data_IF_960922980572
#
_entry.id   IF_960922980572
#
_cell.length_a   1.000
_cell.length_b   1.000
_cell.length_c   1.000
_cell.angle_alpha   90.00
_cell.angle_beta   90.00
_cell.angle_gamma   90.00
#
_symmetry.space_group_name_H-M   'P 1'
#
loop_
_entity.id
_entity.type
_entity.pdbx_description
1 polymer ?
#
# COMPACT_ATOMS: atom_id res chain seq x y z
N UNK A 1 25.16 -15.74 1.60
CA UNK A 1 26.10 -15.39 0.35
C UNK A 1 25.97 -13.66 0.18
N UNK A 2 27.13 -13.39 -0.40
CA UNK A 2 26.76 -11.60 -0.49
C UNK A 2 26.94 -11.29 -1.83
N UNK A 3 25.39 -10.87 -2.31
CA UNK A 3 25.43 -10.65 -3.36
C UNK A 3 26.33 -9.06 -4.06
N UNK A 4 26.97 -9.60 -5.03
CA UNK A 4 28.29 -8.39 -5.41
C UNK A 4 27.01 -7.28 -5.98
N UNK A 5 27.37 -5.77 -5.64
CA UNK A 5 26.83 -4.90 -6.16
C UNK A 5 25.17 -4.40 -6.90
N UNK A 6 24.97 -3.37 -6.69
CA UNK A 6 23.24 -2.85 -6.85
C UNK A 6 23.18 -3.24 -8.41
N UNK A 7 23.79 -3.00 -9.07
CA UNK A 7 23.74 -2.68 -10.61
C UNK A 7 23.15 -4.35 -11.05
N UNK A 8 23.22 -5.50 -10.75
CA UNK A 8 22.17 -6.91 -11.04
C UNK A 8 21.36 -7.05 -10.59
N UNK A 9 20.67 -6.17 -9.56
CA UNK A 9 19.30 -6.42 -9.45
C UNK A 9 17.86 -6.40 -9.97
N UNK A 10 17.36 -6.69 -10.35
CA UNK A 10 15.95 -6.27 -11.28
C UNK A 10 15.08 -5.41 -10.57
N UNK A 11 14.37 -4.27 -11.05
CA UNK A 11 14.11 -2.92 -10.38
C UNK A 11 13.40 -3.51 -9.55
N UNK A 12 12.66 -4.41 -9.64
CA UNK A 12 10.99 -4.84 -9.10
C UNK A 12 11.91 -4.98 -7.79
N UNK A 13 12.93 -5.42 -7.40
CA UNK A 13 13.59 -5.89 -6.11
C UNK A 13 14.51 -5.01 -5.90
N UNK A 14 14.69 -3.94 -6.01
CA UNK A 14 15.05 -2.25 -5.62
C UNK A 14 14.22 -1.71 -4.59
N UNK A 15 15.07 -1.16 -3.73
CA UNK A 15 14.14 0.51 -2.94
C UNK A 15 13.32 1.07 -3.73
N UNK A 16 12.35 1.44 -3.17
CA UNK A 16 10.82 1.88 -3.91
C UNK A 16 11.49 3.21 -4.23
N UNK A 17 12.37 4.37 -4.04
CA UNK A 17 12.83 5.09 -4.41
C UNK A 17 13.11 5.19 -5.78
N UNK A 18 14.16 3.92 -5.67
CA UNK A 18 15.05 3.61 -7.44
C UNK A 18 13.81 2.99 -8.19
N UNK A 19 13.00 2.28 -7.77
CA UNK A 19 11.86 1.73 -8.52
C UNK A 19 11.12 2.86 -9.24
N UNK A 20 10.68 4.11 -8.40
CA UNK A 20 10.44 5.40 -8.73
C UNK A 20 10.64 6.51 -9.70
N UNK A 21 12.31 6.27 -9.53
CA UNK A 21 13.02 7.07 -10.06
C UNK A 21 12.56 6.81 -11.90
N UNK A 22 12.92 5.21 -11.99
CA UNK A 22 13.28 4.00 -13.45
C UNK A 22 11.59 4.18 -13.69
N UNK A 23 10.73 4.68 -13.02
CA UNK A 23 9.30 4.70 -13.84
C UNK A 23 8.75 5.71 -14.99
N UNK A 24 9.82 5.76 -15.74
CA UNK A 24 9.59 6.62 -16.92
C UNK A 24 8.41 6.18 -17.86
N UNK A 25 7.64 6.78 -17.99
CA UNK A 25 6.38 7.36 -18.68
C UNK A 25 5.16 6.07 -18.08
N UNK A 26 5.04 6.38 -17.29
CA UNK A 26 4.00 5.44 -16.49
C UNK A 26 2.46 6.44 -16.16
N UNK A 27 2.21 5.41 -16.71
CA UNK A 27 0.31 6.21 -16.64
C UNK A 27 0.09 6.14 -15.22
N UNK A 28 -0.03 7.21 -14.13
CA UNK A 28 -0.30 7.00 -13.22
C UNK A 28 -1.86 7.11 -12.52
N UNK A 29 -2.67 6.79 -12.01
CA UNK A 29 -3.94 6.96 -11.55
C UNK A 29 -4.56 8.05 -11.82
N UNK A 30 -3.88 8.59 -10.96
CA UNK A 30 -3.73 10.47 -10.71
C UNK A 30 -3.08 11.25 -11.43
N UNK A 31 -2.58 10.63 -12.43
CA UNK A 31 -1.57 11.91 -13.26
C UNK A 31 -0.75 12.11 -12.67
N UNK A 32 0.15 11.74 -11.41
CA UNK A 32 1.47 12.12 -10.71
C UNK A 32 1.61 10.84 -10.39
N UNK A 33 2.73 10.99 -10.04
CA UNK A 33 4.18 10.00 -9.77
C UNK A 33 3.93 9.88 -8.20
N UNK A 34 3.27 9.21 -7.20
CA UNK A 34 3.08 9.25 -5.90
C UNK A 34 4.69 9.58 -4.59
N UNK A 35 4.46 9.99 -3.76
CA UNK A 35 5.51 10.60 -3.07
C UNK A 35 5.24 10.03 -1.79
N UNK A 36 6.68 8.90 -1.52
CA UNK A 36 6.91 8.18 -0.42
C UNK A 36 7.47 8.94 0.47
N UNK A 37 8.41 10.26 0.57
CA UNK A 37 8.96 10.55 1.11
C UNK A 37 8.68 10.72 2.90
N UNK A 38 7.72 10.84 3.03
CA UNK A 38 6.97 10.66 4.99
C UNK A 38 7.01 9.93 4.89
N UNK A 39 6.66 8.50 4.54
CA UNK A 39 6.69 7.21 5.07
C UNK A 39 7.67 6.45 5.00
N UNK A 40 8.97 6.79 3.91
CA UNK A 40 9.92 6.35 4.04
C UNK A 40 10.85 6.98 5.10
N UNK A 41 10.40 8.27 5.92
CA UNK A 41 11.11 8.68 7.02
C UNK A 41 10.38 8.04 8.22
N UNK A 42 9.42 7.92 8.42
CA UNK A 42 8.67 7.04 9.61
C UNK A 42 8.57 5.61 9.84
N UNK A 43 9.13 4.59 8.37
CA UNK A 43 9.33 3.62 8.31
C UNK A 43 11.03 3.74 8.78
N UNK A 44 11.86 4.41 8.66
CA UNK A 44 13.22 4.43 9.17
C UNK A 44 13.47 4.67 10.91
N UNK A 45 12.17 5.61 10.94
CA UNK A 45 12.18 5.71 13.03
C UNK A 45 11.40 4.65 13.36
N UNK A 46 10.00 4.31 13.23
CA UNK A 46 9.16 3.41 13.32
C UNK A 46 9.94 1.79 13.55
N UNK A 47 10.40 1.17 12.39
CA UNK A 47 10.77 -0.39 11.78
C UNK A 47 11.80 -0.74 12.87
N UNK A 48 11.41 -1.60 13.02
CA UNK A 48 11.60 -3.10 14.30
C UNK A 48 13.10 -3.51 14.00
N UNK A 49 13.09 -3.76 12.85
CA UNK A 49 14.03 -4.42 12.01
C UNK A 49 15.15 -3.91 11.46
N UNK A 50 16.51 -3.97 10.67
CA UNK A 50 17.45 -3.44 10.20
C UNK A 50 17.59 -4.82 8.78
N UNK A 51 17.29 -4.84 7.92
CA UNK A 51 17.55 -6.06 6.95
C UNK A 51 18.97 -5.94 6.49
N UNK A 52 19.86 -6.56 6.66
CA UNK A 52 20.97 -6.32 5.47
C UNK A 52 21.00 -6.27 4.22
N UNK A 53 21.39 -5.36 3.75
CA UNK A 53 21.80 -5.01 2.11
C UNK A 53 21.86 -6.23 1.58
N UNK A 54 20.81 -6.50 0.51
CA UNK A 54 21.02 -7.59 -0.43
C UNK A 54 20.40 -8.99 0.43
N UNK A 55 20.00 -8.87 1.45
CA UNK A 55 19.31 -10.47 2.16
C UNK A 55 18.13 -10.20 0.88
N UNK A 56 17.66 -11.84 1.72
CA UNK A 56 16.34 -12.61 1.32
C UNK A 56 15.42 -11.22 2.21
N UNK A 57 15.71 -10.50 3.05
CA UNK A 57 14.40 -10.04 3.60
C UNK A 57 14.17 -8.43 2.67
N UNK A 58 15.10 -8.10 2.88
CA UNK A 58 15.50 -6.79 1.60
C UNK A 58 15.13 -7.00 0.65
N UNK A 59 15.04 -8.01 0.02
CA UNK A 59 14.81 -8.11 -1.30
C UNK A 59 12.60 -8.47 -1.41
N UNK A 60 12.72 -9.55 -0.65
CA UNK A 60 10.89 -9.63 -0.19
C UNK A 60 10.23 -7.97 -0.43
N UNK A 61 11.05 -7.70 1.30
CA UNK A 61 10.85 -6.20 1.28
C UNK A 61 10.31 -5.24 0.47
N UNK A 62 11.38 -5.39 -0.82
CA UNK A 62 11.32 -4.48 -1.69
C UNK A 62 10.30 -4.45 -2.86
N UNK A 63 10.61 -6.28 -3.22
CA UNK A 63 8.88 -6.42 -3.65
C UNK A 63 7.61 -6.14 -3.37
N UNK A 64 7.54 -6.43 -2.53
CA UNK A 64 6.23 -6.08 -1.83
C UNK A 64 5.74 -4.70 -1.67
N UNK A 65 7.24 -3.64 -1.69
CA UNK A 65 6.32 -2.21 -2.03
C UNK A 65 6.33 -1.68 -3.25
N UNK A 66 7.35 -2.01 -4.07
CA UNK A 66 6.92 -2.32 -5.31
C UNK A 66 5.70 -3.05 -5.60
N UNK A 67 5.13 -3.70 -5.52
CA UNK A 67 4.45 -4.62 -6.08
C UNK A 67 2.86 -3.57 -5.38
N UNK A 68 2.53 -3.03 -3.85
CA UNK A 68 1.83 -1.87 -3.39
C UNK A 68 2.29 -0.39 -4.15
N UNK A 69 3.17 0.21 -4.93
CA UNK A 69 3.33 1.32 -5.74
C UNK A 69 2.11 0.85 -6.80
N UNK A 70 2.34 -0.31 -7.64
CA UNK A 70 1.16 -0.82 -8.89
C UNK A 70 0.08 -0.73 -8.22
N UNK A 71 -0.20 -1.38 -7.20
CA UNK A 71 -1.35 -1.82 -7.11
C UNK A 71 -1.93 -0.24 -6.81
N UNK A 72 -1.75 0.24 -5.95
CA UNK A 72 -2.07 1.75 -5.61
C UNK A 72 -2.07 2.46 -7.20
N UNK A 73 -1.07 3.00 -7.66
CA UNK A 73 -0.83 3.95 -8.80
C UNK A 73 -0.98 3.32 -9.76
N UNK A 74 -1.38 1.87 -10.32
CA UNK A 74 -0.62 2.20 -11.51
C UNK A 74 -2.30 0.86 -12.04
N UNK A 75 -2.67 1.73 -13.73
CA UNK A 75 -4.11 1.19 -13.87
C UNK A 75 -3.99 1.06 -15.31
N UNK A 76 -2.73 0.70 -16.12
CA UNK A 76 -2.43 -0.15 -17.10
C UNK A 76 -1.47 -1.76 -16.39
N UNK A 77 -2.06 -2.77 -16.55
CA UNK A 77 -1.55 -4.34 -16.09
C UNK A 77 -0.25 -4.35 -16.46
N UNK A 78 0.19 -4.09 -17.98
CA UNK A 78 1.52 -3.88 -18.85
C UNK A 78 2.64 -3.27 -18.25
N UNK A 79 2.08 -2.17 -17.05
CA UNK A 79 3.03 -1.40 -16.32
C UNK A 79 3.49 -1.76 -15.07
N UNK A 80 2.59 -3.04 -14.62
CA UNK A 80 3.45 -3.64 -13.62
C UNK A 80 5.06 -4.92 -13.78
N UNK A 81 5.62 -4.53 -13.09
CA UNK A 81 6.74 -4.99 -13.51
C UNK A 81 7.36 -6.15 -12.60
N UNK A 82 6.77 -6.27 -11.26
CA UNK A 82 6.66 -7.03 -10.11
C UNK A 82 5.96 -8.48 -10.50
N UNK A 83 4.95 -8.52 -11.21
CA UNK A 83 4.43 -9.56 -11.37
C UNK A 83 4.06 -10.52 -12.65
N UNK A 84 3.96 -11.64 -12.86
CA UNK A 84 3.96 -12.80 -13.75
C UNK A 84 2.06 -12.33 -14.11
N UNK A 85 1.49 -11.18 -14.92
CA UNK A 85 0.57 -10.47 -15.27
C UNK A 85 -0.84 -11.83 -15.67
N UNK A 86 -0.30 -12.51 -16.65
CA UNK A 86 -1.38 -13.49 -16.57
C UNK A 86 -1.47 -15.09 -15.42
N UNK A 87 -0.64 -15.01 -14.95
CA UNK A 87 -0.36 -15.76 -13.89
C UNK A 87 -0.79 -15.35 -12.38
N UNK A 88 -0.93 -14.54 -12.25
CA UNK A 88 -0.88 -13.56 -10.93
C UNK A 88 -2.32 -13.69 -10.11
N UNK A 89 -2.54 -14.12 -8.98
CA UNK A 89 -3.61 -15.01 -8.36
C UNK A 89 -2.92 -14.04 -7.11
N UNK A 90 -3.83 -13.46 -5.96
CA UNK A 90 -3.67 -12.92 -4.76
C UNK A 90 -5.02 -13.28 -4.13
N UNK A 91 -4.84 -14.02 -2.64
CA UNK A 91 -5.83 -14.66 -2.04
C UNK A 91 -5.47 -14.01 -0.12
N UNK A 92 -6.93 -14.35 0.34
CA UNK A 92 -6.16 -13.74 2.06
C UNK A 92 -7.07 -15.01 2.24
N UNK A 93 -6.79 -15.67 3.38
CA UNK A 93 -7.13 -16.39 4.38
C UNK A 93 -7.74 -17.97 3.71
N UNK A 94 -7.74 -18.05 2.39
CA UNK A 94 -8.04 -19.18 1.95
C UNK A 94 -8.97 -18.89 0.95
N UNK A 95 -9.64 -17.33 1.03
CA UNK A 95 -10.94 -17.03 0.19
C UNK A 95 -10.64 -17.04 -1.33
N UNK A 96 -11.16 -16.00 -2.08
CA UNK A 96 -10.82 -15.59 -3.58
C UNK A 96 -10.05 -15.56 -3.73
N UNK A 97 -9.78 -16.34 -5.00
CA UNK A 97 -8.19 -15.23 -5.96
C UNK A 97 -8.94 -14.24 -6.77
N UNK A 98 -8.09 -13.14 -6.99
CA UNK A 98 -8.09 -11.95 -7.40
C UNK A 98 -6.45 -11.83 -8.58
N UNK A 99 -7.02 -11.60 -9.42
CA UNK A 99 -6.32 -10.96 -11.00
C UNK A 99 -6.08 -9.56 -10.49
N UNK A 100 -4.41 -9.01 -11.53
CA UNK A 100 -4.42 -7.95 -11.90
C UNK A 100 -5.50 -6.85 -12.32
N UNK A 101 -6.54 -6.79 -12.72
CA UNK A 101 -7.62 -6.32 -13.13
C UNK A 101 -8.56 -6.56 -12.42
N UNK A 102 -8.74 -7.18 -11.35
CA UNK A 102 -9.44 -7.20 -10.14
C UNK A 102 -9.14 -6.59 -8.79
N UNK A 103 -7.73 -6.38 -8.98
CA UNK A 103 -6.85 -4.90 -8.18
C UNK A 103 -6.63 -3.80 -8.69
N UNK A 104 -6.99 -3.52 -9.59
CA UNK A 104 -6.96 -2.19 -10.49
C UNK A 104 -8.46 -1.57 -10.19
N UNK A 105 -9.66 -2.27 -10.44
CA UNK A 105 -10.45 -2.06 -10.14
C UNK A 105 -10.84 -2.21 -8.78
N UNK A 106 -11.08 -2.88 -7.88
CA UNK A 106 -11.25 -2.69 -6.02
C UNK A 106 -10.54 -2.43 -5.29
N UNK A 107 -8.82 -2.43 -5.45
CA UNK A 107 -8.09 -1.87 -4.55
C UNK A 107 -7.44 -3.00 -3.77
N UNK A 108 -6.80 -3.02 -3.01
CA UNK A 108 -6.31 -4.27 -2.11
C UNK A 108 -6.87 -3.87 -0.70
N UNK A 109 -7.43 -3.05 -0.47
CA UNK A 109 -8.57 -3.07 1.39
C UNK A 109 -9.41 -3.80 0.59
N UNK A 110 -10.10 -3.55 -0.14
CA UNK A 110 -11.43 -5.03 -0.87
C UNK A 110 -11.19 -5.96 -0.68
N UNK A 111 -9.91 -6.23 -1.88
CA UNK A 111 -9.42 -7.49 -1.64
C UNK A 111 -8.94 -8.56 -0.28
N UNK A 112 -8.14 -7.98 0.55
CA UNK A 112 -7.82 -8.12 1.78
C UNK A 112 -8.68 -8.51 2.75
N UNK A 113 -9.59 -7.56 2.99
CA UNK A 113 -10.42 -7.34 4.05
C UNK A 113 -11.54 -8.52 3.45
N UNK A 114 -12.49 -8.08 3.05
CA UNK A 114 -13.46 -8.70 2.69
C UNK A 114 -14.57 -8.28 3.67
N UNK A 115 -15.98 -8.95 3.59
CA UNK A 115 -17.44 -8.71 4.49
C UNK A 115 -17.54 -8.65 5.63
N UNK A 116 -17.15 -8.21 6.44
CA UNK A 116 -17.35 -8.24 7.99
C UNK A 116 -18.34 -7.41 8.80
N UNK A 117 -18.39 -7.57 10.43
CA UNK A 117 -19.38 -6.41 11.00
C UNK A 117 -18.71 -5.15 10.86
N UNK A 118 -18.00 -4.20 10.41
CA UNK A 118 -17.11 -3.25 11.26
C UNK A 118 -16.71 -2.71 9.59
N UNK A 119 -16.90 -3.11 8.28
CA UNK A 119 -16.36 -2.90 6.93
C UNK A 119 -16.97 -3.79 6.05
N UNK A 120 -17.72 -3.17 4.61
CA UNK A 120 -18.44 -4.33 4.10
C UNK A 120 -17.67 -3.68 2.48
N UNK A 121 -16.77 -4.75 2.13
CA UNK A 121 -16.08 -4.35 1.07
C UNK A 121 -16.68 -4.14 0.05
N UNK A 122 -18.01 -5.31 -0.06
CA UNK A 122 -19.34 -5.62 -1.25
C UNK A 122 -19.75 -3.89 -0.96
N UNK A 123 -19.85 -2.86 -0.97
CA UNK A 123 -20.31 -1.52 -0.58
C UNK A 123 -19.32 -0.55 -0.82
N UNK A 124 -17.99 -0.48 -1.05
CA UNK A 124 -16.99 -0.08 -1.54
C UNK A 124 -16.49 -0.24 -2.83
N UNK A 125 -15.40 1.10 -3.11
CA UNK A 125 -14.81 0.75 -4.45
C UNK A 125 -13.52 0.95 -3.70
N UNK A 126 -12.17 1.27 -5.28
CA UNK A 126 -11.01 1.85 -4.77
C UNK A 126 -10.66 3.16 -3.92
N UNK A 127 -11.73 3.96 -4.67
CA UNK A 127 -11.77 5.70 -3.83
C UNK A 127 -11.98 5.66 -2.54
N UNK A 128 -13.59 4.99 -2.16
CA UNK A 128 -14.16 4.63 -0.94
C UNK A 128 -12.90 3.92 0.02
N UNK A 129 -12.92 3.13 -0.07
CA UNK A 129 -12.22 2.07 1.28
C UNK A 129 -10.86 2.72 0.90
N UNK A 130 -9.91 3.31 -0.29
CA UNK A 130 -8.54 4.03 0.00
C UNK A 130 -8.83 5.13 0.79
N UNK A 131 -9.62 6.06 0.72
CA UNK A 131 -10.18 7.08 1.49
C UNK A 131 -10.50 7.09 3.04
N UNK A 132 -11.05 5.75 3.15
CA UNK A 132 -11.99 5.81 4.47
C UNK A 132 -10.29 5.23 5.34
N UNK A 133 -9.28 4.78 4.99
CA UNK A 133 -8.13 4.18 5.66
C UNK A 133 -7.28 5.22 5.79
N UNK A 134 -7.09 5.54 4.79
CA UNK A 134 -6.49 7.22 4.72
C UNK A 134 -6.46 7.99 5.52
N UNK A 135 -7.89 8.04 5.74
CA UNK A 135 -8.85 8.89 7.31
C UNK A 135 -8.33 8.65 8.29
N UNK A 136 -8.77 7.35 8.48
CA UNK A 136 -8.11 6.68 9.36
C UNK A 136 -7.03 6.88 10.32
N UNK A 137 -5.92 6.80 9.58
CA UNK A 137 -4.42 6.82 9.21
C UNK A 137 -3.41 7.58 8.43
N UNK A 138 -3.87 9.14 8.91
CA UNK A 138 -3.30 10.00 8.13
C UNK A 138 -1.82 10.29 7.95
N UNK A 139 -1.67 9.71 8.68
CA UNK A 139 -0.05 9.40 9.05
C UNK A 139 0.47 8.37 8.24
N UNK A 140 -0.05 7.64 7.62
CA UNK A 140 0.24 6.18 6.92
C UNK A 140 0.12 4.84 7.49
N UNK A 141 -0.14 3.83 6.99
CA UNK A 141 -0.25 2.77 6.98
C UNK A 141 1.39 1.51 6.64
N UNK A 142 2.14 1.57 7.21
CA UNK A 142 3.89 1.55 7.42
C UNK A 142 3.38 -0.09 7.09
N UNK A 143 4.45 -0.63 6.77
CA UNK A 143 4.32 -1.93 6.13
C UNK A 143 5.75 -2.50 6.78
N UNK A 144 6.01 -3.57 7.14
CA UNK A 144 7.52 -4.32 6.88
C UNK A 144 7.45 -5.85 6.99
N UNK A 145 8.81 -6.66 6.39
CA UNK A 145 9.09 -7.68 6.86
C UNK A 145 9.62 -7.71 8.23
N UNK A 146 9.07 -9.25 9.36
CA UNK A 146 9.30 -9.29 10.21
C UNK A 146 10.61 -10.26 10.21
N UNK A 147 10.43 -11.80 9.57
CA UNK A 147 11.18 -12.78 9.21
C UNK A 147 10.99 -13.62 7.63
N UNK A 148 11.09 -14.03 7.14
CA UNK A 148 11.45 -14.50 6.01
C UNK A 148 11.87 -16.44 6.55
N UNK A 149 11.05 -17.53 6.42
CA UNK A 149 10.96 -18.62 6.71
C UNK A 149 11.43 -19.87 5.61
N UNK A 150 11.45 -19.08 4.26
CA UNK A 150 11.54 -20.44 3.27
C UNK A 150 12.14 -19.31 2.11
N UNK A 151 13.29 -20.08 1.45
CA UNK A 151 13.45 -19.66 -0.24
C UNK A 151 12.94 -20.08 -0.97
N UNK A 152 12.84 -19.04 -2.56
CA UNK A 152 12.25 -19.37 -3.72
C UNK A 152 12.27 -20.57 -3.87
N UNK A 153 11.50 -21.09 -5.04
CA UNK A 153 10.39 -20.51 -5.38
C UNK A 153 9.15 -20.25 -4.67
N UNK A 154 9.20 -20.70 -3.57
CA UNK A 154 7.95 -20.46 -2.37
C UNK A 154 8.94 -20.04 -0.95
N UNK A 155 8.51 -18.67 -1.28
CA UNK A 155 8.66 -17.33 0.09
C UNK A 155 7.73 -17.58 1.04
N UNK A 156 7.86 -17.88 2.33
CA UNK A 156 7.37 -17.90 3.04
C UNK A 156 7.36 -16.52 4.27
N UNK A 157 6.75 -15.54 4.32
CA UNK A 157 7.27 -14.73 5.39
C UNK A 157 6.77 -14.03 6.41
N UNK A 158 6.80 -13.53 7.58
CA UNK A 158 6.01 -13.21 8.79
C UNK A 158 6.38 -11.38 8.35
N UNK A 159 5.48 -10.63 8.26
CA UNK A 159 4.91 -9.15 8.52
C UNK A 159 4.22 -8.66 9.70
N UNK A 160 4.24 -7.19 9.34
CA UNK A 160 3.50 -6.25 10.37
C UNK A 160 3.08 -5.45 9.52
N UNK A 161 2.01 -4.62 9.26
CA UNK A 161 1.07 -3.60 9.62
C UNK A 161 1.02 -2.47 10.49
N UNK A 162 1.04 -1.17 10.48
CA UNK A 162 0.76 -0.41 11.71
C UNK A 162 0.51 0.81 11.20
N UNK A 163 -0.37 1.44 11.99
CA UNK A 163 -0.49 3.25 11.73
C UNK A 163 -0.93 4.03 13.17
N UNK A 164 -0.98 4.83 13.37
CA UNK A 164 -1.53 5.55 14.72
C UNK A 164 -2.98 5.97 14.00
N UNK A 165 -4.15 5.93 14.98
CA UNK A 165 -5.46 6.49 14.79
C UNK A 165 -6.02 7.38 14.97
N UNK A 166 -5.28 8.55 14.47
CA UNK A 166 -5.29 9.36 14.90
C UNK A 166 -6.49 10.70 14.12
N UNK A 167 -6.91 10.08 12.79
CA UNK A 167 -8.40 10.23 12.34
C UNK A 167 -9.30 9.76 12.08
N UNK A 168 -10.81 10.15 12.07
CA UNK A 168 -11.94 9.47 12.20
C UNK A 168 -12.07 7.79 11.01
N UNK A 169 -12.77 6.94 11.84
CA UNK A 169 -13.06 6.01 10.67
C UNK A 169 -14.72 5.81 10.83
N UNK A 170 -15.22 5.96 9.91
CA UNK A 170 -16.88 6.53 9.70
C UNK A 170 -16.94 7.41 10.75
N UNK A 171 -18.01 6.86 11.61
CA UNK A 171 -18.29 8.34 12.93
C UNK A 171 -17.52 7.59 13.78
N UNK A 172 -16.51 6.64 14.42
CA UNK A 172 -15.72 6.19 14.97
C UNK A 172 -14.64 7.43 15.30
N UNK A 173 -14.29 7.86 16.57
CA UNK A 173 -13.25 9.04 16.83
C UNK A 173 -11.85 7.85 17.02
N UNK A 174 -10.58 9.00 16.86
CA UNK A 174 -9.50 8.15 16.82
C UNK A 174 -9.54 7.92 18.09
N UNK A 175 -8.75 6.87 18.39
CA UNK A 175 -7.94 6.93 19.79
C UNK A 175 -6.83 7.34 19.96
N UNK A 176 -6.05 7.41 18.82
CA UNK A 176 -4.78 8.44 19.15
C UNK A 176 -4.05 7.35 19.36
N UNK A 177 -3.97 5.74 19.52
CA UNK A 177 -3.68 4.77 19.75
C UNK A 177 -2.95 4.36 18.60
N UNK A 178 -1.30 3.35 18.37
CA UNK A 178 -0.91 2.58 17.17
C UNK A 178 -1.51 1.39 17.09
N UNK A 179 -2.36 1.47 16.25
CA UNK A 179 -2.80 -0.24 15.70
C UNK A 179 -2.21 -0.92 14.55
N UNK A 180 -1.71 -2.13 14.71
CA UNK A 180 -1.06 -3.43 14.74
C UNK A 180 -1.43 -4.33 13.82
N UNK A 181 -1.24 -4.80 12.86
CA UNK A 181 -2.33 -5.97 12.13
C UNK A 181 0.05 -7.20 11.98
N UNK A 182 -0.32 -7.99 12.69
CA UNK A 182 1.08 -8.82 12.11
C UNK A 182 0.31 -10.00 11.13
N UNK A 183 0.54 -10.28 10.55
CA UNK A 183 0.37 -11.60 9.48
C UNK A 183 1.65 -12.31 8.99
N UNK A 184 0.69 -13.58 7.67
CA UNK A 184 2.18 -13.93 6.94
C UNK A 184 1.98 -13.88 5.98
N UNK A 185 2.40 -14.71 4.93
CA UNK A 185 1.91 -14.45 3.79
C UNK A 185 2.99 -15.64 2.79
N UNK A 186 2.52 -16.21 1.90
CA UNK A 186 2.99 -17.77 0.84
C UNK A 186 3.15 -16.52 -0.58
N UNK A 187 4.29 -16.67 -0.29
CA UNK A 187 4.70 -15.86 -2.11
C UNK A 187 5.39 -17.36 -3.35
N UNK A 188 4.76 -17.52 -3.85
CA UNK A 188 5.15 -17.81 -5.27
C UNK A 188 5.91 -16.75 -6.62
N UNK A 189 7.12 -17.02 -6.98
CA UNK A 189 7.83 -16.59 -7.33
C UNK A 189 8.88 -17.39 -8.58
N UNK A 190 9.28 -16.72 -9.59
CA UNK A 190 9.91 -17.17 -11.15
C UNK A 190 11.25 -16.93 -10.63
N UNK A 191 12.13 -16.86 -11.12
CA UNK A 191 13.41 -17.26 -10.94
C UNK A 191 13.98 -16.25 -10.91
N UNK A 192 13.39 -15.11 -11.57
CA UNK A 192 13.73 -13.59 -11.52
C UNK A 192 12.96 -12.58 -10.32
N UNK A 193 12.20 -13.42 -9.64
CA UNK A 193 10.78 -12.87 -8.17
C UNK A 193 10.05 -12.36 -8.50
N UNK A 194 10.25 -12.53 -9.81
CA UNK A 194 8.26 -11.93 -9.96
C UNK A 194 7.48 -13.02 -9.26
N UNK A 195 6.54 -12.50 -9.16
CA UNK A 195 4.89 -12.69 -8.41
C UNK A 195 4.45 -13.44 -9.05
N UNK A 196 4.11 -14.76 -8.62
CA UNK A 196 2.90 -16.19 -10.00
C UNK A 196 1.88 -16.04 -8.51
N UNK A 197 2.16 -16.11 -7.22
CA UNK A 197 0.62 -15.93 -6.44
C UNK A 197 1.52 -15.25 -5.03
N UNK A 198 0.14 -15.08 -4.13
CA UNK A 198 0.57 -14.38 -3.01
C UNK A 198 -0.74 -14.51 -2.20
N UNK A 199 -0.49 -15.43 -1.16
CA UNK A 199 -1.58 -15.69 -0.17
C UNK A 199 -1.44 -14.93 1.14
N UNK A 200 -1.82 -13.96 1.70
CA UNK A 200 -1.73 -13.40 3.00
C UNK A 200 -2.70 -14.47 3.80
N UNK A 201 -2.48 -14.36 5.31
CA UNK A 201 -3.22 -15.24 6.66
C UNK A 201 -2.79 -14.10 7.53
N UNK A 202 -4.11 -13.57 8.22
CA UNK A 202 -3.87 -12.96 9.42
C UNK A 202 -5.47 -12.40 9.83
N UNK A 203 -5.51 -12.00 10.95
CA UNK A 203 -6.76 -11.83 11.48
C UNK A 203 -7.36 -10.30 11.47
N UNK A 204 -8.33 -10.21 10.58
CA UNK A 204 -8.72 -8.59 10.15
C UNK A 204 -9.67 -8.33 10.97
N UNK A 205 -10.38 -9.38 12.07
CA UNK A 205 -11.27 -8.96 13.26
C UNK A 205 -10.50 -7.83 14.02
N UNK A 206 -9.34 -8.18 14.68
CA UNK A 206 -8.57 -7.51 15.52
C UNK A 206 -8.19 -5.91 15.20
N UNK A 207 -8.21 -6.01 14.25
CA UNK A 207 -7.98 -4.47 13.26
C UNK A 207 -9.02 -3.56 13.24
N UNK A 208 -10.20 -4.13 12.63
CA UNK A 208 -11.32 -3.50 12.75
C UNK A 208 -12.28 -3.00 14.05
N UNK A 209 -11.88 -4.14 15.07
CA UNK A 209 -12.37 -4.05 16.40
C UNK A 209 -11.76 -2.89 16.88
N UNK A 210 -10.14 -2.68 17.03
CA UNK A 210 -9.19 -1.63 17.57
C UNK A 210 -10.14 -0.02 16.74
N UNK A 211 -10.46 -0.20 15.18
CA UNK A 211 -10.94 1.47 14.77
C UNK A 211 -12.44 1.14 15.39
N UNK A 212 -13.15 0.88 15.65
CA UNK A 212 -14.13 0.80 16.36
C UNK A 212 -14.84 0.36 17.75
N UNK A 213 -13.64 0.30 18.86
CA UNK A 213 -13.35 0.09 19.95
C UNK A 213 -13.89 1.06 20.79
N UNK A 214 -13.69 2.53 20.37
CA UNK A 214 -14.51 3.73 21.22
C UNK A 214 -15.84 3.79 20.52
N UNK A 215 -16.80 3.76 21.01
CA UNK A 215 -18.27 4.39 20.29
C UNK A 215 -18.16 5.52 19.84
N UNK A 216 -19.14 5.60 18.63
CA UNK A 216 -19.73 6.99 18.20
C UNK A 216 -20.06 7.80 18.78
N UNK A 217 -19.57 8.79 18.50
CA UNK A 217 -20.05 10.24 19.33
C UNK A 217 -21.93 10.16 19.41
N UNK A 218 -22.32 10.58 20.56
CA UNK A 218 -23.57 10.40 20.68
C UNK A 218 -24.19 11.45 19.64
N UNK A 219 -24.95 10.69 18.62
CA UNK A 219 -25.73 11.82 17.96
C UNK A 219 -26.49 13.17 18.67
N UNK A 220 -26.09 14.10 18.77
CA UNK A 220 -26.82 15.19 19.71
C UNK A 220 -28.32 15.24 18.69
N UNK A 221 -29.30 14.95 19.27
CA UNK A 221 -30.68 14.89 18.88
C UNK A 221 -30.75 16.13 18.96
N UNK A 222 -30.91 17.16 18.17
CA UNK A 222 -31.22 18.93 17.81
C UNK A 222 -32.61 18.35 18.27
N UNK A 223 -33.44 19.07 19.15
CA UNK A 223 -34.59 19.18 20.13
C UNK A 223 -34.94 20.05 18.66
N UNK A 224 -36.21 20.11 17.74
CA UNK A 224 -36.83 21.02 16.89
C UNK A 224 -37.09 22.33 17.64
N UNK A 225 -36.35 22.97 18.11
CA UNK A 225 -36.85 24.73 18.30
C UNK A 225 -37.34 25.48 17.26
N UNK A 226 -38.55 25.93 16.83
CA UNK A 226 -39.18 26.37 16.06
C UNK A 226 -38.67 28.03 15.90
N UNK A 227 -38.44 28.17 14.20
CA UNK A 227 -38.18 28.98 13.66
C UNK A 227 -38.91 30.58 14.24
N UNK A 228 -38.04 31.72 14.65
CA UNK A 228 -38.18 33.07 15.07
C UNK A 228 -37.40 33.64 13.74
N UNK A 229 -38.46 33.86 12.50
CA UNK A 229 -38.60 34.75 11.77
C UNK A 229 -38.08 35.85 12.21
N UNK A 230 -36.74 36.06 12.51
CA UNK A 230 -36.13 37.61 12.18
C UNK A 230 -34.83 38.40 11.64
N UNK A 231 -34.07 37.04 10.83
CA UNK A 231 -33.01 37.17 10.42
C UNK A 231 -32.65 36.98 9.17
N UNK A 232 -32.92 37.52 7.93
CA UNK A 232 -32.51 37.04 6.63
C UNK A 232 -31.80 38.29 6.68
N UNK A 233 -30.31 38.23 6.53
CA UNK A 233 -29.40 38.90 5.74
C UNK A 233 -27.58 37.88 5.88
N UNK A 234 -27.60 37.70 4.99
CA UNK A 234 -25.80 37.06 4.17
C UNK A 234 -26.05 35.44 4.34
N UNK A 235 -25.79 34.76 3.48
CA UNK A 235 -25.28 33.66 2.88
C UNK A 235 -24.94 34.01 1.47
N UNK A 236 -24.23 34.20 1.17
CA UNK A 236 -23.17 33.94 0.19
C UNK A 236 -21.49 34.21 0.17
N UNK A 237 -21.28 33.57 -0.04
CA UNK A 237 -19.56 33.52 -0.06
C UNK A 237 -18.72 31.90 -0.20
N UNK A 238 -18.39 31.79 -1.39
CA UNK A 238 -17.31 30.95 -1.36
C UNK A 238 -16.60 30.03 -1.03
N UNK A 239 -16.30 28.85 -0.77
CA UNK A 239 -14.99 28.19 -0.69
C UNK A 239 -14.69 26.94 -1.92
N UNK A 240 -13.98 28.05 -3.01
CA UNK A 240 -13.12 26.97 -3.68
C UNK A 240 -11.65 27.74 -2.97
N UNK A 241 -10.33 27.37 -2.90
CA UNK A 241 -9.51 27.44 -2.51
C UNK A 241 -8.32 26.78 -2.16
N UNK A 242 -8.04 25.58 -2.99
CA UNK A 242 -6.13 24.92 -2.78
C UNK A 242 -5.67 25.63 -3.57
N UNK A 243 -4.43 26.31 -2.85
CA UNK A 243 -3.77 27.41 -3.56
C UNK A 243 -2.51 26.54 -4.26
N UNK A 244 -2.61 26.95 -5.18
CA UNK A 244 -1.69 26.56 -6.73
C UNK A 244 0.10 27.39 -5.73
N UNK A 245 0.82 26.98 -5.95
CA UNK A 245 2.38 27.39 -5.78
C UNK A 245 3.09 26.76 -6.89
N UNK A 246 3.97 28.04 -7.78
CA UNK A 246 4.50 27.82 -9.22
C UNK A 246 5.91 27.90 -8.54
N UNK A 247 6.89 26.55 -8.94
CA UNK A 247 8.16 26.54 -9.92
C UNK A 247 8.35 25.76 -10.95
N UNK A 248 8.78 26.36 -11.61
CA UNK A 248 9.86 25.61 -12.96
C UNK A 248 11.21 25.79 -12.46
N UNK A 249 11.68 24.85 -13.06
CA UNK A 249 13.20 24.44 -13.87
C UNK A 249 13.39 22.90 -14.06
N UNK A 250 13.70 23.21 -15.43
CA UNK A 250 14.82 22.72 -16.37
C UNK A 250 15.22 21.23 -16.21
N UNK A 251 15.23 20.23 -17.31
CA UNK A 251 15.79 19.03 -17.71
C UNK A 251 17.76 19.46 -18.07
N UNK A 252 17.38 17.85 -17.45
CA UNK A 252 18.92 16.96 -18.41
C UNK A 252 18.71 15.60 -18.31
N UNK A 253 18.59 15.67 -19.30
CA UNK A 253 17.92 13.59 -19.58
C UNK A 253 19.45 13.31 -19.61
N UNK A 254 19.37 11.86 -18.91
CA UNK A 254 20.47 10.74 -19.19
C UNK A 254 19.99 9.33 -19.44
N UNK A 255 19.92 9.23 -20.84
CA UNK A 255 19.97 7.75 -21.01
C UNK A 255 20.87 7.12 -20.53
N UNK A 256 20.79 6.10 -19.43
CA UNK A 256 21.01 4.49 -19.33
C UNK A 256 20.17 3.72 -19.52
N UNK A 257 20.79 2.98 -20.25
CA UNK A 257 20.25 1.42 -20.68
C UNK A 257 20.67 0.70 -19.27
N UNK A 258 19.70 0.04 -18.84
CA UNK A 258 20.43 -1.02 -18.32
C UNK A 258 19.84 -2.42 -18.88
N UNK A 259 21.27 -3.01 -19.32
CA UNK A 259 21.23 -4.05 -20.09
C UNK A 259 20.80 -5.37 -19.32
N UNK A 260 19.95 -6.21 -19.98
CA UNK A 260 19.45 -7.40 -19.65
C UNK A 260 20.34 -7.66 -18.97
N UNK A 261 20.00 -8.23 -17.66
CA UNK A 261 21.06 -9.31 -16.67
C UNK A 261 21.13 -10.58 -16.72
N UNK A 262 21.74 -10.99 -16.61
CA UNK A 262 21.60 -12.57 -16.22
C UNK A 262 21.58 -12.94 -14.66
N UNK A 263 20.42 -13.78 -14.48
CA UNK A 263 19.74 -14.24 -13.42
C UNK A 263 21.34 -14.84 -12.65
N UNK A 264 21.39 -14.35 -11.49
CA UNK A 264 22.66 -14.71 -10.53
C UNK A 264 21.88 -16.52 -9.71
N UNK A 265 20.95 -16.94 -9.55
CA UNK A 265 20.59 -17.84 -9.00
C UNK A 265 20.61 -19.04 -9.76
N UNK A 266 21.43 -18.81 -10.99
CA UNK A 266 21.73 -20.70 -11.95
C UNK A 266 22.76 -21.55 -11.30
N UNK A 267 23.09 -20.86 -10.38
CA UNK A 267 24.30 -21.66 -9.22
C UNK A 267 24.08 -22.50 -7.95
N UNK A 268 22.83 -22.55 -8.18
CA UNK A 268 21.83 -23.31 -6.98
C UNK A 268 21.57 -24.95 -6.95
N UNK A 269 21.68 -25.23 -8.24
CA UNK A 269 21.06 -26.72 -9.56
C UNK A 269 22.09 -26.78 -9.83
N UNK A 270 23.16 -27.45 -9.07
CA UNK A 270 24.43 -27.87 -9.22
C UNK A 270 24.87 -29.22 -8.00
#
# INVERSE_FOLDING_TARGET
MTIREPNDLHLWVQDRDTVLEYSDNVEWRYDEKPDYSRSNARLAEESTRNHPQYSLEDLVQNLVRTFDIEANFKTNPQQWISVVNDEFRMSTNGGKDHTVPDLIESGTYKALIGDTTHYKASEEDFESSTNLFHTAFPDGFLWEVLEVYSEPPNITFKWRHWGHFTGSYKDYLPTGETIEIIGMSVVRVTDDLKIISLEHFYDNTKFLDSLTSVGKPLEVTEEKQKPNKFFGFLKKLNFFGFPKRIWNWIKKKRSRKLETSRCPFKSLVS
#
